data_IF_959180283016
#
_entry.id   IF_959180283016
#
_cell.length_a   1.000
_cell.length_b   1.000
_cell.length_c   1.000
_cell.angle_alpha   90.00
_cell.angle_beta   90.00
_cell.angle_gamma   90.00
#
_symmetry.space_group_name_H-M   'P 1'
#
loop_
_entity.id
_entity.type
_entity.pdbx_description
1 polymer ?
#
# COMPACT_ATOMS: atom_id res chain seq x y z
N UNK A 1 10.79 3.19 11.42
CA UNK A 1 10.56 3.25 13.07
C UNK A 1 8.73 3.23 13.30
N UNK A 2 7.86 3.92 12.50
CA UNK A 2 6.73 4.04 13.45
C UNK A 2 5.88 2.61 13.23
N UNK A 3 6.04 1.62 12.20
CA UNK A 3 5.35 0.56 11.81
C UNK A 3 6.03 -0.97 12.75
N UNK A 4 7.00 -1.26 12.22
CA UNK A 4 7.44 -2.42 12.78
C UNK A 4 8.60 -2.79 13.21
N UNK A 5 9.69 -1.62 13.47
CA UNK A 5 11.00 -1.81 14.30
C UNK A 5 11.15 -0.84 15.11
N UNK A 6 11.29 -0.96 16.30
CA UNK A 6 11.40 -0.31 17.31
C UNK A 6 10.82 0.09 19.02
N UNK A 7 10.59 0.17 20.16
CA UNK A 7 9.57 0.13 20.93
C UNK A 7 8.31 1.16 20.86
N UNK A 8 8.31 2.34 20.15
CA UNK A 8 7.27 2.78 20.01
C UNK A 8 6.55 2.65 18.70
N UNK A 9 6.92 1.57 18.08
CA UNK A 9 6.11 1.35 16.79
C UNK A 9 4.38 0.28 16.55
N UNK A 10 3.82 0.50 15.85
CA UNK A 10 2.47 0.04 16.26
C UNK A 10 2.35 -1.49 16.51
N UNK A 11 3.52 -2.51 15.59
CA UNK A 11 3.36 -3.58 15.70
C UNK A 11 3.49 -4.32 16.50
N UNK A 12 4.91 -3.98 17.23
CA UNK A 12 5.49 -4.47 18.39
C UNK A 12 4.78 -3.78 19.70
N UNK A 13 4.13 -3.22 19.74
CA UNK A 13 2.99 -2.60 20.66
C UNK A 13 1.80 -3.24 20.80
N UNK A 14 1.36 -3.28 19.59
CA UNK A 14 0.16 -4.31 19.18
C UNK A 14 0.65 -6.28 19.90
N UNK A 15 1.69 -6.51 19.46
CA UNK A 15 1.94 -7.69 20.28
C UNK A 15 2.44 -7.90 21.62
N UNK A 16 2.44 -6.88 22.33
CA UNK A 16 2.61 -6.64 23.96
C UNK A 16 0.99 -7.48 24.74
N UNK A 17 -0.37 -7.00 23.57
CA UNK A 17 -1.49 -7.34 24.04
C UNK A 17 -2.55 -8.28 23.27
N UNK A 18 -2.06 -8.18 22.11
CA UNK A 18 -2.72 -9.34 20.79
C UNK A 18 -1.61 -10.34 20.25
N UNK A 19 -1.63 -11.74 20.37
CA UNK A 19 -1.12 -12.82 19.51
C UNK A 19 -0.77 -12.87 17.97
N UNK A 20 -1.97 -12.01 17.66
CA UNK A 20 -1.93 -11.58 16.11
C UNK A 20 -2.46 -10.24 15.29
N UNK A 21 -1.30 -9.45 15.94
CA UNK A 21 -1.90 -8.06 15.20
C UNK A 21 -2.59 -7.79 13.70
N UNK A 22 -1.71 -8.84 13.03
CA UNK A 22 -2.13 -9.16 11.17
C UNK A 22 -3.68 -9.46 11.14
N UNK A 23 -4.05 -9.97 11.92
CA UNK A 23 -5.57 -10.12 12.15
C UNK A 23 -6.53 -9.09 12.02
N UNK A 24 -5.73 -7.90 12.55
CA UNK A 24 -6.61 -6.36 12.52
C UNK A 24 -5.55 -5.27 11.64
N UNK A 25 -4.76 -5.83 11.18
CA UNK A 25 -4.48 -4.53 9.96
C UNK A 25 -3.12 -5.23 9.22
N UNK A 26 -3.41 -4.65 7.99
CA UNK A 26 -2.45 -4.94 7.10
C UNK A 26 -2.20 -3.72 6.25
N UNK A 27 -0.75 -3.82 5.78
CA UNK A 27 0.18 -2.71 5.35
C UNK A 27 0.55 -3.36 3.96
N UNK A 28 0.43 -2.79 2.83
CA UNK A 28 0.62 -3.04 1.68
C UNK A 28 0.85 -1.70 0.78
N UNK A 29 1.88 -2.22 -0.02
CA UNK A 29 2.10 -1.01 -1.33
C UNK A 29 1.02 -1.44 -2.83
N UNK A 30 1.65 -0.59 -3.56
CA UNK A 30 0.86 -0.78 -4.81
C UNK A 30 2.73 -1.11 -5.77
N UNK A 31 2.37 -2.06 -6.96
CA UNK A 31 3.20 -2.60 -8.13
C UNK A 31 2.46 -2.55 -9.21
N UNK A 32 3.15 -1.96 -10.46
CA UNK A 32 2.70 -2.85 -11.87
C UNK A 32 3.59 -3.48 -12.34
N UNK A 33 2.96 -4.46 -13.70
CA UNK A 33 4.49 -4.53 -14.73
C UNK A 33 3.01 -4.20 -16.04
N UNK A 34 4.34 -3.71 -16.96
CA UNK A 34 3.96 -4.00 -18.04
C UNK A 34 4.89 -4.28 -19.64
N UNK A 35 5.13 -4.06 -20.77
CA UNK A 35 6.12 -4.26 -21.95
C UNK A 35 6.23 -2.62 -22.12
N UNK A 36 7.86 -2.92 -22.65
CA UNK A 36 7.89 -1.29 -23.06
C UNK A 36 7.83 -1.39 -24.65
N UNK A 37 7.69 -0.63 -25.47
CA UNK A 37 7.50 -0.66 -26.42
C UNK A 37 8.60 -1.24 -27.49
N UNK A 38 9.64 -2.40 -27.02
CA UNK A 38 10.56 -2.76 -27.54
C UNK A 38 10.35 -4.52 -27.13
N UNK A 39 9.04 -4.31 -26.25
CA UNK A 39 8.72 -6.12 -26.24
C UNK A 39 9.55 -6.40 -24.90
N UNK A 40 10.09 -5.51 -24.08
CA UNK A 40 10.52 -5.76 -22.80
C UNK A 40 9.70 -5.77 -21.62
N UNK A 41 9.46 -6.99 -21.00
CA UNK A 41 8.52 -7.22 -19.80
C UNK A 41 9.37 -6.31 -18.50
N UNK A 42 8.98 -5.37 -18.26
CA UNK A 42 9.48 -4.51 -16.68
C UNK A 42 8.23 -4.51 -15.69
N UNK A 43 8.37 -3.51 -14.60
CA UNK A 43 7.82 -3.86 -13.64
C UNK A 43 8.36 -2.56 -12.85
N UNK A 44 7.49 -1.54 -12.36
CA UNK A 44 7.12 -0.45 -11.55
C UNK A 44 6.56 -0.55 -10.49
N UNK A 45 7.07 0.43 -9.17
CA UNK A 45 6.01 0.50 -8.09
C UNK A 45 5.01 1.44 -8.61
N UNK A 46 3.50 1.55 -8.29
CA UNK A 46 2.68 2.22 -8.21
C UNK A 46 3.14 3.31 -7.09
N UNK A 47 3.30 4.94 -7.23
CA UNK A 47 3.64 5.92 -6.42
C UNK A 47 2.00 6.21 -5.41
N UNK A 48 2.28 5.65 -3.76
CA UNK A 48 0.91 6.38 -3.98
C UNK A 48 1.03 7.67 -3.04
N UNK A 49 0.99 9.01 -3.67
CA UNK A 49 0.54 10.01 -3.42
C UNK A 49 -0.48 10.21 -2.69
N UNK A 50 -1.66 9.48 -2.40
CA UNK A 50 -2.59 10.11 -1.96
C UNK A 50 -2.58 10.58 0.07
N UNK A 51 -3.37 11.03 0.30
CA UNK A 51 -3.32 11.54 1.84
C UNK A 51 -4.91 11.45 1.61
N UNK A 52 -5.59 10.35 1.93
CA UNK A 52 -6.79 9.80 1.98
C UNK A 52 -7.36 8.70 2.99
N UNK A 53 -8.39 8.85 4.11
CA UNK A 53 -8.25 8.17 5.12
C UNK A 53 -10.51 8.22 4.87
N UNK A 54 -10.88 6.65 5.05
CA UNK A 54 -12.02 6.10 4.87
C UNK A 54 -12.35 5.05 6.61
N UNK A 55 -13.80 6.06 6.97
CA UNK A 55 -13.84 5.51 8.23
C UNK A 55 -15.13 5.00 8.51
N UNK A 56 -15.26 3.56 8.34
CA UNK A 56 -16.85 3.22 8.72
C UNK A 56 -17.84 3.11 7.36
N UNK A 57 -17.26 3.12 5.91
CA UNK A 57 -17.87 3.69 5.30
C UNK A 57 -18.81 4.78 5.27
N UNK A 58 -18.86 5.62 6.07
CA UNK A 58 -19.36 7.13 6.22
C UNK A 58 -19.10 8.14 6.40
N UNK A 59 -17.60 8.25 6.66
CA UNK A 59 -16.63 9.66 6.74
C UNK A 59 -14.93 9.22 5.94
N UNK A 60 -14.95 10.20 4.75
CA UNK A 60 -14.14 10.50 4.19
C UNK A 60 -13.09 12.08 4.46
N UNK A 61 -12.01 11.29 4.89
CA UNK A 61 -10.91 12.63 4.49
C UNK A 61 -10.08 12.71 3.43
N UNK A 62 -10.04 14.00 2.48
CA UNK A 62 -9.11 13.69 1.28
C UNK A 62 -8.46 15.34 1.76
N UNK A 63 -6.95 15.28 1.45
CA UNK A 63 -6.02 16.63 1.61
C UNK A 63 -5.07 16.72 0.82
N UNK A 64 -4.24 17.36 1.74
CA UNK A 64 -2.44 17.26 0.96
C UNK A 64 -1.58 16.92 2.51
N UNK A 65 -2.19 17.19 3.39
CA UNK A 65 -1.59 16.31 4.38
C UNK A 65 -1.18 14.84 4.72
N UNK A 66 0.19 14.47 4.66
CA UNK A 66 0.68 13.53 5.03
C UNK A 66 0.33 12.91 6.29
N UNK A 67 1.04 11.79 6.84
CA UNK A 67 0.96 11.15 7.93
C UNK A 67 2.06 11.32 8.42
N UNK A 68 2.65 12.58 8.82
CA UNK A 68 3.80 13.03 9.71
C UNK A 68 3.47 14.60 10.31
N UNK A 69 4.41 14.82 10.72
CA UNK A 69 4.65 15.92 11.54
C UNK A 69 4.96 16.98 10.75
N UNK A 70 5.53 17.19 9.86
CA UNK A 70 5.66 18.02 8.86
C UNK A 70 3.99 18.75 8.50
N UNK A 71 3.51 17.80 7.75
CA UNK A 71 1.81 18.09 7.81
C UNK A 71 0.83 18.21 8.98
N UNK A 72 1.19 17.40 9.70
CA UNK A 72 -0.30 17.37 10.61
C UNK A 72 0.13 18.54 11.97
N UNK A 73 1.33 18.86 12.23
CA UNK A 73 1.64 19.98 13.46
C UNK A 73 0.89 21.49 13.44
N UNK A 74 0.46 21.53 11.86
CA UNK A 74 0.24 23.07 11.54
C UNK A 74 0.89 24.40 11.87
N UNK A 75 2.23 24.35 12.14
CA UNK A 75 3.10 25.20 12.14
C UNK A 75 3.93 25.13 11.47
N UNK A 76 4.02 24.12 10.67
CA UNK A 76 5.20 23.82 9.67
C UNK A 76 4.68 24.05 8.15
N UNK A 77 4.39 22.84 7.57
CA UNK A 77 3.56 23.03 6.13
C UNK A 77 2.57 23.50 6.14
N UNK A 78 1.62 23.97 5.11
CA UNK A 78 0.41 25.02 5.16
C UNK A 78 -0.58 23.34 4.50
N UNK A 79 -0.75 22.88 4.83
CA UNK A 79 -1.98 21.83 4.04
C UNK A 79 -3.66 22.59 4.18
N UNK A 80 -4.41 21.51 3.22
CA UNK A 80 -5.75 22.03 3.43
C UNK A 80 -6.36 20.11 3.22
N UNK A 81 -7.24 20.00 4.11
CA UNK A 81 -8.50 18.46 3.66
C UNK A 81 -9.72 18.88 4.01
N UNK A 82 -10.82 17.87 3.14
CA UNK A 82 -11.74 18.53 3.44
C UNK A 82 -12.33 17.39 4.24
N UNK A 83 -13.20 17.15 4.91
CA UNK A 83 -13.98 15.75 5.91
C UNK A 83 -15.43 15.67 4.99
N UNK A 84 -15.79 15.29 4.27
CA UNK A 84 -17.28 14.58 3.96
C UNK A 84 -17.53 13.88 5.01
N UNK A 85 -18.89 13.47 5.36
CA UNK A 85 -19.48 12.90 5.99
C UNK A 85 -21.68 12.24 5.87
N UNK A 86 -21.56 11.57 5.64
CA UNK A 86 -22.79 11.15 5.31
C UNK A 86 -23.76 10.99 6.76
N UNK A 87 -24.39 11.67 7.06
CA UNK A 87 -25.24 11.46 8.35
C UNK A 87 -26.81 11.41 8.24
N UNK A 88 -27.67 10.90 9.44
CA UNK A 88 -28.52 10.63 8.87
C UNK A 88 -29.57 11.92 7.86
N UNK A 89 -29.33 13.21 8.55
CA UNK A 89 -30.10 14.08 7.58
C UNK A 89 -30.06 14.58 6.55
N UNK A 90 -28.43 13.81 5.69
CA UNK A 90 -28.39 13.42 4.28
C UNK A 90 -29.86 12.44 3.99
N UNK A 91 -30.32 11.71 4.24
CA UNK A 91 -31.45 10.64 3.82
C UNK A 91 -30.97 9.67 2.98
N UNK A 92 -29.31 9.02 2.91
CA UNK A 92 -28.92 8.81 2.17
C UNK A 92 -28.28 7.58 2.41
N UNK A 93 -28.40 7.05 3.74
CA UNK A 93 -27.72 6.41 4.45
C UNK A 93 -28.38 4.81 3.99
N UNK A 94 -27.79 4.04 4.02
CA UNK A 94 -27.95 2.46 3.69
C UNK A 94 -27.98 1.64 4.87
N UNK A 95 -28.60 0.44 4.77
CA UNK A 95 -28.20 -0.51 5.70
C UNK A 95 -27.10 -1.35 5.13
N UNK A 96 -26.00 -1.78 5.58
CA UNK A 96 -25.27 -2.79 5.43
C UNK A 96 -24.66 -3.83 6.41
N UNK A 97 -24.21 -5.24 6.41
CA UNK A 97 -23.60 -5.88 7.32
C UNK A 97 -21.91 -5.89 7.51
N UNK A 98 -21.91 -5.52 8.52
CA UNK A 98 -20.08 -5.78 9.24
C UNK A 98 -19.76 -6.63 10.10
N UNK A 99 -19.64 -7.98 9.37
CA UNK A 99 -18.66 -9.15 10.57
C UNK A 99 -20.32 -9.47 11.33
N UNK A 100 -21.28 -9.94 10.65
CA UNK A 100 -22.11 -9.74 11.01
C UNK A 100 -23.71 -9.17 11.11
N UNK A 101 -22.86 -7.91 11.89
CA UNK A 101 -23.49 -7.02 12.40
C UNK A 101 -24.07 -5.62 11.40
N UNK A 102 -25.55 -5.50 12.02
CA UNK A 102 -26.31 -4.34 11.07
C UNK A 102 -25.88 -2.82 11.27
N UNK A 103 -25.30 -2.44 10.66
CA UNK A 103 -24.38 -0.68 10.19
C UNK A 103 -25.46 -0.34 9.32
N UNK A 104 -25.34 1.46 9.28
CA UNK A 104 -25.85 2.52 8.33
C UNK A 104 -24.00 3.15 7.67
N UNK A 105 -24.34 2.91 6.78
CA UNK A 105 -23.04 3.29 5.50
C UNK A 105 -23.63 4.55 4.82
N UNK A 106 -23.00 5.41 5.04
CA UNK A 106 -23.19 6.44 3.65
C UNK A 106 -22.64 5.76 2.39
N UNK A 107 -23.21 6.67 1.12
CA UNK A 107 -23.15 6.21 -0.38
C UNK A 107 -21.68 6.69 -0.80
N UNK A 108 -21.50 7.77 -0.23
CA UNK A 108 -20.46 8.36 -0.83
C UNK A 108 -19.13 7.79 -0.39
N UNK A 109 -18.59 8.10 0.96
CA UNK A 109 -17.10 7.37 1.44
C UNK A 109 -17.21 5.67 0.98
N UNK A 110 -18.34 4.72 1.37
CA UNK A 110 -18.69 3.74 0.73
C UNK A 110 -18.08 3.25 -0.78
N UNK A 111 -18.66 4.11 -1.48
CA UNK A 111 -18.34 4.34 -2.79
C UNK A 111 -16.87 4.76 -3.47
N UNK A 112 -16.65 5.34 -2.70
CA UNK A 112 -14.96 5.68 -2.76
C UNK A 112 -14.58 4.64 -2.70
N UNK A 113 -14.38 4.04 -1.04
CA UNK A 113 -13.75 2.87 -0.81
C UNK A 113 -13.89 1.74 -1.74
N UNK A 114 -14.80 1.39 -2.32
CA UNK A 114 -14.93 0.45 -3.03
C UNK A 114 -14.64 0.68 -4.71
N UNK A 115 -14.56 1.48 -4.84
CA UNK A 115 -13.69 1.61 -6.64
C UNK A 115 -12.44 1.50 -6.22
N UNK A 116 -11.38 2.10 -5.22
CA UNK A 116 -10.44 1.91 -4.92
C UNK A 116 -9.82 0.50 -4.57
N UNK A 117 -10.90 -0.21 -4.03
CA UNK A 117 -10.28 -1.74 -3.72
C UNK A 117 -10.49 -2.99 -4.84
N UNK A 118 -11.98 -2.35 -5.49
CA UNK A 118 -11.55 -2.65 -6.84
C UNK A 118 -10.93 -2.37 -7.76
N UNK A 119 -10.45 -1.13 -8.26
CA UNK A 119 -8.65 -1.02 -9.05
C UNK A 119 -7.45 -1.97 -8.50
N UNK A 120 -7.44 -1.69 -7.15
CA UNK A 120 -6.08 -2.32 -6.46
C UNK A 120 -6.48 -3.85 -6.30
N UNK A 121 -7.73 -4.52 -6.54
CA UNK A 121 -7.67 -6.19 -6.55
C UNK A 121 -7.75 -6.45 -7.88
N UNK A 122 -7.84 -5.34 -8.93
CA UNK A 122 -7.94 -5.91 -10.33
C UNK A 122 -9.32 -6.50 -10.55
N UNK A 123 -10.34 -6.11 -9.96
CA UNK A 123 -11.48 -6.49 -10.46
C UNK A 123 -12.11 -5.40 -11.31
N UNK A 124 -12.03 -4.52 -11.19
CA UNK A 124 -12.56 -3.17 -12.25
C UNK A 124 -12.24 -2.94 -14.13
N UNK A 125 -12.71 -3.51 -14.64
CA UNK A 125 -12.18 -3.88 -15.83
C UNK A 125 -12.74 -2.49 -16.41
N UNK A 126 -11.79 -2.24 -17.62
CA UNK A 126 -11.73 -1.01 -18.21
C UNK A 126 -13.28 -0.66 -18.60
N UNK A 127 -14.37 -1.99 -18.88
CA UNK A 127 -15.71 -1.67 -19.60
C UNK A 127 -16.78 -1.59 -18.36
N UNK A 128 -15.82 -1.92 -16.72
CA UNK A 128 -16.69 -1.69 -15.77
C UNK A 128 -16.49 -0.44 -14.99
N UNK A 129 -15.39 0.69 -15.25
CA UNK A 129 -15.05 1.78 -15.29
C UNK A 129 -15.77 2.40 -16.10
N UNK A 130 -15.68 2.48 -17.46
CA UNK A 130 -17.01 3.18 -17.73
C UNK A 130 -18.33 3.31 -17.86
N UNK A 131 -18.61 2.01 -17.21
CA UNK A 131 -20.30 1.93 -16.64
C UNK A 131 -21.11 2.31 -15.32
N UNK A 132 -19.76 2.20 -14.46
CA UNK A 132 -19.93 2.97 -13.23
C UNK A 132 -20.99 2.01 -12.07
N UNK A 133 -21.11 0.60 -12.76
CA UNK A 133 -22.10 -0.28 -12.20
C UNK A 133 -21.07 -1.43 -12.34
N UNK A 134 -21.03 -1.87 -11.04
CA UNK A 134 -19.74 -3.28 -10.72
C UNK A 134 -20.61 -3.73 -9.54
N UNK A 135 -20.69 -5.33 -9.66
CA UNK A 135 -20.96 -6.10 -8.43
C UNK A 135 -20.21 -6.08 -7.14
N UNK A 136 -20.57 -5.80 -6.21
CA UNK A 136 -20.33 -5.82 -4.94
C UNK A 136 -19.64 -6.61 -4.17
N UNK A 137 -19.73 -8.12 -4.30
CA UNK A 137 -19.71 -9.15 -4.21
C UNK A 137 -18.04 -9.72 -4.71
N UNK A 138 -17.36 -8.98 -5.60
CA UNK A 138 -15.89 -9.13 -6.17
C UNK A 138 -14.64 -8.57 -5.47
N UNK A 139 -14.92 -8.23 -3.89
CA UNK A 139 -13.90 -7.86 -3.44
C UNK A 139 -13.57 -8.84 -2.12
N UNK A 140 -13.90 -10.36 -2.76
CA UNK A 140 -12.76 -11.11 -1.64
C UNK A 140 -11.57 -11.05 -2.34
N UNK A 141 -10.24 -10.87 -1.31
CA UNK A 141 -8.97 -10.65 -0.62
C UNK A 141 -8.32 -11.34 -1.92
N UNK A 142 -7.63 -10.86 -2.82
CA UNK A 142 -6.40 -12.07 -3.05
C UNK A 142 -4.91 -10.66 -3.14
N UNK A 143 -4.39 -10.58 -2.39
CA UNK A 143 -3.60 -10.05 -1.81
C UNK A 143 -2.09 -11.15 -2.39
N UNK A 144 -1.56 -10.69 -3.72
CA UNK A 144 -0.58 -11.64 -4.39
C UNK A 144 0.87 -11.04 -4.39
N UNK A 145 1.88 -10.87 -3.71
CA UNK A 145 2.96 -10.14 -3.68
C UNK A 145 4.04 -11.25 -3.92
N UNK A 146 3.86 -12.34 -3.50
CA UNK A 146 4.90 -13.98 -3.63
C UNK A 146 5.21 -13.76 -5.33
N UNK A 147 4.56 -13.65 -6.29
CA UNK A 147 4.59 -13.38 -7.38
C UNK A 147 5.41 -12.25 -8.33
N UNK A 148 5.18 -11.25 -7.63
CA UNK A 148 6.40 -9.86 -8.23
C UNK A 148 7.39 -10.40 -7.83
N UNK A 149 7.74 -10.84 -6.50
CA UNK A 149 9.58 -11.06 -6.01
C UNK A 149 9.93 -11.86 -6.92
N UNK A 150 9.38 -13.57 -7.33
CA UNK A 150 9.94 -14.38 -7.76
C UNK A 150 9.90 -13.87 -9.39
N UNK A 151 9.17 -13.32 -10.04
CA UNK A 151 9.89 -13.09 -11.38
C UNK A 151 10.30 -11.68 -11.75
N UNK A 152 10.50 -10.83 -11.00
CA UNK A 152 11.54 -9.76 -10.90
C UNK A 152 12.66 -9.28 -10.31
N UNK A 153 12.55 -9.77 -8.90
CA UNK A 153 13.70 -9.71 -8.21
C UNK A 153 13.48 -8.09 -7.28
N UNK A 154 12.20 -8.03 -7.53
CA UNK A 154 11.92 -6.41 -6.63
C UNK A 154 12.25 -6.56 -5.51
N UNK A 155 12.86 -4.96 -5.33
CA UNK A 155 12.60 -4.56 -3.88
C UNK A 155 12.03 -3.33 -3.42
N UNK A 156 11.44 -3.06 -2.71
CA UNK A 156 12.20 -3.76 -0.75
C UNK A 156 11.17 -5.51 -0.93
N UNK A 157 12.24 -5.86 0.08
CA UNK A 157 11.31 -7.31 0.04
C UNK A 157 12.33 -8.14 1.16
N UNK A 158 11.30 -8.76 2.13
CA UNK A 158 11.95 -9.59 3.49
C UNK A 158 12.86 -10.63 3.27
N UNK A 159 13.45 -10.86 1.90
CA UNK A 159 14.29 -11.85 2.39
C UNK A 159 15.99 -11.40 2.47
N UNK A 160 15.75 -9.69 2.21
CA UNK A 160 16.66 -8.68 1.94
C UNK A 160 17.23 -8.40 3.62
N UNK A 161 18.02 -8.57 4.52
CA UNK A 161 17.99 -7.62 5.59
C UNK A 161 19.04 -6.66 5.83
N UNK A 162 20.04 -6.83 4.52
CA UNK A 162 21.14 -5.87 4.99
C UNK A 162 21.71 -5.02 3.56
N UNK A 163 22.25 -4.22 3.73
CA UNK A 163 22.78 -3.77 2.28
C UNK A 163 23.61 -4.26 1.32
N UNK A 164 24.28 -5.13 2.43
CA UNK A 164 25.35 -5.74 0.71
C UNK A 164 24.32 -6.70 0.80
N UNK A 165 23.43 -7.49 1.06
CA UNK A 165 22.59 -8.67 0.58
C UNK A 165 21.70 -8.17 -0.96
N UNK A 166 21.58 -7.20 -0.88
CA UNK A 166 20.82 -6.13 -1.24
C UNK A 166 21.62 -5.80 -2.71
N UNK A 167 23.16 -5.14 -2.56
CA UNK A 167 23.60 -5.07 -3.39
C UNK A 167 23.88 -6.31 -4.62
N UNK A 168 24.12 -7.71 -3.26
CA UNK A 168 24.70 -9.24 -4.23
C UNK A 168 23.42 -9.11 -4.98
N UNK A 169 22.02 -9.16 -4.57
CA UNK A 169 20.55 -9.03 -5.24
C UNK A 169 20.58 -8.08 -6.38
N UNK A 170 20.95 -7.30 -6.50
CA UNK A 170 20.95 -6.49 -7.66
C UNK A 170 21.82 -6.57 -8.81
N UNK A 171 23.05 -7.76 -8.18
CA UNK A 171 23.90 -8.22 -9.35
C UNK A 171 23.00 -9.49 -9.98
N UNK A 172 21.83 -10.06 -9.68
CA UNK A 172 21.27 -11.37 -10.29
C UNK A 172 21.04 -10.94 -11.70
N UNK A 173 20.56 -11.52 -12.22
CA UNK A 173 19.98 -11.63 -13.56
C UNK A 173 18.45 -11.97 -13.50
N UNK A 174 17.49 -10.95 -13.43
CA UNK A 174 16.01 -11.55 -13.61
C UNK A 174 14.98 -12.30 -14.51
N UNK A 175 14.49 -13.30 -13.22
CA UNK A 175 14.03 -14.28 -14.52
C UNK A 175 13.70 -13.91 -15.99
N UNK A 176 12.80 -12.78 -16.10
CA UNK A 176 12.13 -12.54 -17.01
C UNK A 176 12.95 -12.02 -18.28
N UNK A 177 14.49 -11.52 -17.95
CA UNK A 177 15.94 -11.80 -18.71
C UNK A 177 16.54 -12.56 -18.96
N UNK A 178 16.04 -14.26 -18.33
CA UNK A 178 16.65 -15.03 -18.33
C UNK A 178 16.48 -16.25 -19.03
N UNK A 179 17.07 -17.32 -18.97
CA UNK A 179 16.31 -18.80 -19.97
C UNK A 179 15.11 -18.49 -19.78
N UNK A 180 14.36 -18.36 -18.99
CA UNK A 180 13.22 -18.31 -18.43
C UNK A 180 12.27 -17.63 -18.57
N UNK A 181 12.41 -16.66 -19.44
CA UNK A 181 11.90 -15.55 -19.81
C UNK A 181 10.25 -15.80 -20.58
N UNK A 182 10.34 -16.90 -20.87
CA UNK A 182 8.94 -17.45 -21.52
C UNK A 182 8.14 -17.89 -20.49
N UNK A 183 8.09 -18.90 -19.40
CA UNK A 183 8.15 -18.83 -18.17
C UNK A 183 7.45 -17.31 -16.91
N UNK A 184 7.82 -16.65 -17.16
CA UNK A 184 8.14 -15.40 -16.64
C UNK A 184 6.72 -15.06 -17.09
N UNK A 185 6.86 -14.86 -18.76
CA UNK A 185 5.60 -14.29 -19.11
C UNK A 185 4.26 -14.81 -19.17
N UNK A 186 4.47 -16.00 -18.69
CA UNK A 186 3.02 -16.74 -18.43
C UNK A 186 2.55 -16.91 -17.27
N UNK A 187 3.52 -16.83 -16.13
CA UNK A 187 3.92 -16.69 -14.79
C UNK A 187 2.68 -14.95 -14.79
N UNK A 188 3.07 -13.79 -15.28
CA UNK A 188 2.40 -12.22 -14.93
C UNK A 188 1.50 -12.16 -15.42
N UNK A 189 0.53 -13.06 -16.60
CA UNK A 189 -0.80 -13.32 -16.49
C UNK A 189 -1.49 -13.77 -15.32
N UNK A 190 -1.12 -14.49 -14.26
CA UNK A 190 -1.31 -14.75 -13.35
C UNK A 190 -1.90 -13.50 -12.17
N UNK A 191 -1.21 -12.77 -12.09
CA UNK A 191 -1.28 -11.36 -11.58
C UNK A 191 -2.54 -10.82 -11.62
N UNK A 192 -3.32 -10.55 -10.24
CA UNK A 192 -4.30 -9.83 -10.30
C UNK A 192 -4.47 -8.53 -9.48
N UNK A 193 -4.60 -7.09 -10.04
CA UNK A 193 -4.80 -5.86 -9.65
C UNK A 193 -3.00 -5.27 -9.67
N UNK A 194 -2.85 -4.55 -8.13
CA UNK A 194 -1.67 -4.13 -7.76
C UNK A 194 -1.22 -3.87 -6.64
N UNK A 195 -1.69 -4.83 -5.59
CA UNK A 195 -1.83 -4.80 -4.15
C UNK A 195 -0.84 -5.95 -3.64
N UNK A 196 0.17 -5.50 -2.89
CA UNK A 196 1.68 -6.37 -2.66
C UNK A 196 2.03 -6.09 -1.01
N UNK A 197 1.78 -7.04 -0.30
CA UNK A 197 2.21 -6.66 1.27
C UNK A 197 3.30 -5.91 0.93
N UNK A 198 3.75 -4.91 2.11
CA UNK A 198 4.64 -3.91 2.63
C UNK A 198 5.65 -5.36 3.20
N UNK A 199 7.14 -5.26 2.50
CA UNK A 199 8.14 -5.90 3.55
C UNK A 199 8.31 -5.36 4.51
N UNK A 200 8.27 -6.02 5.91
CA UNK A 200 8.33 -5.60 6.96
C UNK A 200 10.07 -5.82 7.37
N UNK A 201 10.88 -6.38 6.91
CA UNK A 201 12.21 -7.24 7.43
C UNK A 201 12.60 -6.77 6.49
N UNK A 202 12.83 -5.87 5.22
CA UNK A 202 13.54 -5.38 4.34
C UNK A 202 14.03 -4.16 5.27
N UNK A 203 15.96 -4.63 5.01
CA UNK A 203 16.63 -4.13 5.71
C UNK A 203 16.62 -4.08 7.24
N UNK A 204 16.32 -4.87 7.99
CA UNK A 204 15.87 -5.27 9.58
C UNK A 204 17.50 -5.10 9.78
N UNK A 205 18.29 -5.39 9.88
CA UNK A 205 19.61 -5.72 10.45
C UNK A 205 20.47 -3.73 10.28
N UNK A 206 20.13 -3.66 9.29
CA UNK A 206 20.59 -2.11 8.96
C UNK A 206 20.42 -0.85 10.19
N UNK A 207 21.37 0.21 10.16
CA UNK A 207 20.91 1.25 10.75
C UNK A 207 20.53 2.46 9.93
N UNK A 208 18.86 2.50 9.64
CA UNK A 208 19.33 3.51 8.10
C UNK A 208 18.87 4.79 8.89
N UNK A 209 19.69 5.59 10.03
CA UNK A 209 20.14 6.90 9.85
C UNK A 209 21.41 7.21 9.08
N UNK A 210 21.10 8.79 8.69
CA UNK A 210 22.15 9.20 8.11
C UNK A 210 23.53 8.88 8.65
N UNK A 211 24.71 8.30 7.76
CA UNK A 211 26.31 7.84 8.48
C UNK A 211 26.48 9.22 9.19
N UNK A 212 27.45 8.80 10.79
CA UNK A 212 27.87 9.78 10.89
C UNK A 212 28.79 10.76 10.14
N UNK A 213 28.74 11.93 10.09
CA UNK A 213 29.34 13.15 9.16
C UNK A 213 29.28 13.09 8.25
N UNK A 214 28.05 12.64 7.48
CA UNK A 214 27.07 12.95 5.88
C UNK A 214 26.37 14.40 6.07
N UNK A 215 25.86 14.83 4.98
CA UNK A 215 25.47 16.16 5.14
C UNK A 215 24.50 16.36 5.64
N UNK A 216 23.56 15.37 5.25
CA UNK A 216 22.64 14.85 5.97
C UNK A 216 22.51 14.79 7.62
N UNK A 217 23.47 14.49 8.30
CA UNK A 217 23.49 14.42 9.27
C UNK A 217 23.93 15.83 10.76
N UNK A 218 23.60 17.00 9.16
CA UNK A 218 24.14 18.42 9.80
C UNK A 218 22.65 19.48 9.51
N UNK A 219 21.70 18.02 8.91
CA UNK A 219 19.90 18.50 8.73
C UNK A 219 19.43 18.44 10.11
N UNK A 220 18.44 19.29 10.45
CA UNK A 220 17.65 18.73 11.38
C UNK A 220 16.71 18.11 11.44
N UNK A 221 16.93 16.88 11.89
CA UNK A 221 15.61 15.63 11.89
C UNK A 221 14.38 16.08 11.32
N UNK A 222 13.60 17.01 12.19
CA UNK A 222 12.70 17.50 12.29
C UNK A 222 12.16 17.41 10.37
N UNK A 223 13.14 17.55 9.47
CA UNK A 223 13.18 17.57 7.89
C UNK A 223 12.70 16.45 7.42
N UNK A 224 12.85 15.08 8.34
CA UNK A 224 12.10 13.88 8.42
C UNK A 224 11.17 13.27 8.70
N UNK A 225 10.73 14.07 9.70
CA UNK A 225 9.56 14.15 10.63
C UNK A 225 8.20 15.00 9.89
#
# INVERSE_FOLDING_TARGET
MSLFKGPTALIPRLQLFIPNPFDYISVCGLRTYDHWPDGELTTELIYVHCKLMVVDDRKLIIGSANINDRSMLGYRDSELAVVAEDTPDCGSLKEATFAGTRVMVGNLARRFRKSLMAEHLGVLSAEARSNIDWDYNLLDDPVCDQFYHQVFSCLPTDKLHTIEQVKEARLNVPMYLGPEASRAAEMVKEIRGHLVHYPEDFLLDEDLSPPLGSKENVIPEIIWT
#
